data_IF_218307108321
#
_entry.id   IF_218307108321
#
_cell.length_a   1.000
_cell.length_b   1.000
_cell.length_c   1.000
_cell.angle_alpha   90.00
_cell.angle_beta   90.00
_cell.angle_gamma   90.00
#
_symmetry.space_group_name_H-M   'P 1'
#
loop_
_entity.id
_entity.type
_entity.pdbx_description
1 polymer ?
#
# COMPACT_ATOMS: atom_id res chain seq x y z
N UNK A 1 5.40 -2.40 19.66
CA UNK A 1 4.05 -2.57 18.56
C UNK A 1 4.43 -1.46 17.46
N UNK A 2 4.37 -2.09 16.10
CA UNK A 2 4.19 -1.13 14.95
C UNK A 2 2.18 -0.95 14.75
N UNK A 3 1.95 0.17 14.80
CA UNK A 3 1.18 0.67 13.98
C UNK A 3 1.22 0.71 12.58
N UNK A 4 0.32 -0.09 11.52
CA UNK A 4 0.37 -0.05 10.59
C UNK A 4 -0.81 0.98 9.98
N UNK A 5 -0.58 1.92 8.72
CA UNK A 5 -1.65 2.93 8.27
C UNK A 5 -2.14 2.27 7.28
N UNK A 6 -3.24 2.59 6.33
CA UNK A 6 -3.35 2.78 5.04
C UNK A 6 -3.04 3.52 4.10
N UNK A 7 -2.64 2.67 2.65
CA UNK A 7 -1.92 4.47 1.95
C UNK A 7 -2.63 3.36 0.43
N UNK A 8 -2.64 4.26 -0.21
CA UNK A 8 -3.25 4.06 -2.15
C UNK A 8 -1.91 4.32 -2.87
N UNK A 9 -1.85 3.60 -3.64
CA UNK A 9 -0.96 4.04 -4.58
C UNK A 9 -1.41 4.00 -6.16
N UNK A 10 -0.60 5.28 -6.75
CA UNK A 10 -1.61 5.01 -8.51
C UNK A 10 0.04 4.98 -9.31
N UNK A 11 -0.16 4.43 -10.54
CA UNK A 11 0.94 4.15 -10.90
C UNK A 11 0.95 4.81 -12.14
N UNK A 12 2.06 4.83 -13.06
CA UNK A 12 2.02 5.69 -14.46
C UNK A 12 1.47 4.77 -15.35
N UNK A 13 0.99 4.02 -15.40
CA UNK A 13 0.08 3.09 -16.45
C UNK A 13 -1.34 3.07 -16.16
N UNK A 14 -1.86 3.60 -14.12
CA UNK A 14 -3.10 3.97 -14.62
C UNK A 14 -3.68 2.90 -13.91
N UNK A 15 -3.09 2.03 -13.01
CA UNK A 15 -3.46 1.13 -12.06
C UNK A 15 -3.55 1.66 -10.74
N UNK A 16 -4.49 1.44 -9.39
CA UNK A 16 -5.18 1.84 -8.49
C UNK A 16 -4.37 0.38 -7.51
N UNK A 17 -3.79 0.38 -6.27
CA UNK A 17 -3.89 0.03 -5.12
C UNK A 17 -3.68 0.15 -4.27
N UNK A 18 -3.84 -0.48 -3.05
CA UNK A 18 -3.49 0.10 -1.31
C UNK A 18 -2.80 -1.11 -0.98
N UNK A 19 -2.54 -0.54 0.39
CA UNK A 19 -1.59 -0.98 1.45
C UNK A 19 -1.25 -1.01 2.24
N UNK A 20 -0.66 -1.48 3.56
CA UNK A 20 -0.72 -0.77 4.69
C UNK A 20 1.21 -1.29 4.75
N UNK A 21 1.05 0.27 6.00
CA UNK A 21 3.02 0.22 5.81
C UNK A 21 2.81 0.90 7.17
N UNK A 22 3.59 1.21 8.23
CA UNK A 22 4.30 2.02 9.08
C UNK A 22 4.15 3.41 8.74
N UNK A 23 4.66 3.76 7.91
CA UNK A 23 5.34 5.08 7.49
C UNK A 23 5.27 5.53 6.17
N UNK A 24 5.67 7.11 5.79
CA UNK A 24 5.64 6.96 4.54
C UNK A 24 6.55 6.73 4.01
N UNK A 25 7.60 6.36 4.32
CA UNK A 25 9.01 5.98 3.30
C UNK A 25 8.97 4.25 2.83
N UNK A 26 8.18 3.51 4.27
CA UNK A 26 8.05 2.29 3.88
C UNK A 26 6.83 1.98 2.94
N UNK A 27 5.95 2.70 2.95
CA UNK A 27 5.00 3.36 1.77
C UNK A 27 5.33 2.71 0.49
N UNK A 28 6.16 4.15 0.37
CA UNK A 28 6.56 4.41 -0.73
C UNK A 28 7.56 3.11 -1.62
N UNK A 29 8.28 2.60 -0.55
CA UNK A 29 9.38 1.53 -0.71
C UNK A 29 8.36 0.21 -1.88
N UNK A 30 7.33 -0.22 -0.40
CA UNK A 30 6.43 -1.29 -0.66
C UNK A 30 5.93 -1.10 -1.95
N UNK A 31 5.34 -0.22 -2.12
CA UNK A 31 4.37 0.02 -3.47
C UNK A 31 5.04 0.20 -4.45
N UNK A 32 5.81 0.76 -4.35
CA UNK A 32 7.46 0.80 -5.96
C UNK A 32 7.60 -0.69 -5.95
N UNK A 33 7.79 -1.54 -4.98
CA UNK A 33 8.08 -3.07 -5.37
C UNK A 33 6.93 -3.77 -5.50
N UNK A 34 5.77 -3.06 -5.49
CA UNK A 34 4.42 -4.14 -6.05
C UNK A 34 4.11 -3.43 -7.22
N UNK A 35 4.29 -2.31 -7.82
CA UNK A 35 3.59 -1.80 -8.23
C UNK A 35 4.77 -2.77 -10.22
N UNK A 36 5.87 -2.93 -9.52
CA UNK A 36 6.78 -3.42 -10.53
C UNK A 36 6.63 -5.11 -10.69
N UNK A 37 6.21 -5.53 -9.26
CA UNK A 37 5.88 -6.56 -9.52
C UNK A 37 4.66 -7.28 -10.67
N UNK A 38 3.79 -6.15 -10.08
CA UNK A 38 2.80 -6.92 -10.43
C UNK A 38 1.65 -6.01 -11.78
N UNK A 39 2.37 -5.15 -11.99
CA UNK A 39 2.08 -4.39 -12.93
C UNK A 39 3.20 -3.52 -13.70
N UNK A 40 4.50 -4.45 -13.99
CA UNK A 40 5.70 -3.73 -14.60
C UNK A 40 5.47 -2.57 -15.02
N UNK A 41 5.67 -1.64 -13.97
CA UNK A 41 5.20 0.09 -14.20
C UNK A 41 5.96 0.69 -12.74
N UNK A 42 6.11 1.62 -13.02
CA UNK A 42 6.61 2.54 -11.61
C UNK A 42 5.33 3.47 -11.11
N UNK A 43 5.29 3.78 -9.81
CA UNK A 43 4.74 4.73 -8.96
C UNK A 43 4.63 6.20 -9.84
N UNK A 44 3.30 6.33 -9.66
CA UNK A 44 3.09 8.10 -9.65
C UNK A 44 3.28 8.98 -8.61
N UNK A 45 2.26 8.08 -7.74
CA UNK A 45 2.01 8.65 -6.49
C UNK A 45 1.38 7.57 -5.76
N UNK A 46 2.05 8.03 -4.11
CA UNK A 46 1.62 7.07 -2.80
C UNK A 46 1.29 7.75 -1.43
N UNK A 47 -0.03 8.13 -1.17
CA UNK A 47 -0.37 8.51 -0.47
C UNK A 47 -1.43 8.15 0.70
N UNK A 48 -1.42 8.72 2.46
CA UNK A 48 -2.19 8.06 2.78
C UNK A 48 -3.41 8.41 2.40
N UNK A 49 -4.43 7.33 2.62
CA UNK A 49 -6.11 7.69 2.58
C UNK A 49 -6.77 8.52 3.38
N UNK A 50 -6.87 9.22 2.76
CA UNK A 50 -7.88 10.45 3.41
C UNK A 50 -9.17 9.77 3.83
N UNK A 51 -9.90 8.75 3.59
CA UNK A 51 -11.01 8.26 3.91
C UNK A 51 -10.69 7.23 4.72
N UNK A 52 -9.45 7.12 5.52
CA UNK A 52 -9.62 5.84 6.60
C UNK A 52 -10.57 6.34 7.61
N UNK A 53 -11.24 4.88 7.59
CA UNK A 53 -12.20 5.41 9.09
C UNK A 53 -10.84 5.00 10.16
N UNK A 54 -11.44 6.28 11.13
CA UNK A 54 -10.55 6.34 12.44
C UNK A 54 -10.83 4.73 13.45
N UNK A 55 -11.78 4.40 13.19
CA UNK A 55 -12.39 3.28 14.13
C UNK A 55 -12.27 2.11 13.27
N UNK A 56 -11.98 1.90 12.15
CA UNK A 56 -10.94 1.01 11.23
C UNK A 56 -10.16 0.49 11.75
N UNK A 57 -10.16 -0.60 12.30
CA UNK A 57 -8.80 -1.71 12.96
C UNK A 57 -8.11 -2.64 11.49
N UNK A 58 -6.69 -1.85 11.78
CA UNK A 58 -5.54 -2.61 10.98
C UNK A 58 -5.18 -3.52 11.51
N UNK A 59 -4.95 -5.01 11.58
CA UNK A 59 -4.79 -5.76 11.64
C UNK A 59 -3.42 -6.35 10.80
N UNK A 60 -2.23 -7.28 11.20
CA UNK A 60 -1.00 -7.19 11.07
C UNK A 60 -1.30 -8.30 9.63
N UNK A 61 -2.25 -9.13 9.98
CA UNK A 61 -2.34 -10.16 8.41
C UNK A 61 -3.05 -9.48 7.36
N UNK A 62 -3.72 -8.40 7.74
CA UNK A 62 -4.15 -7.34 6.21
C UNK A 62 -3.26 -7.68 5.41
N UNK A 63 -2.36 -7.03 5.85
CA UNK A 63 -0.79 -6.54 5.56
C UNK A 63 -0.93 -7.97 4.60
N UNK A 64 -0.50 -8.35 5.11
CA UNK A 64 -0.09 -9.94 4.73
C UNK A 64 -1.26 -10.76 4.02
N UNK A 65 -2.35 -10.69 3.85
CA UNK A 65 -2.96 -11.35 2.73
C UNK A 65 -2.83 -10.06 1.61
N UNK A 66 -2.77 -8.63 1.56
CA UNK A 66 -2.39 -8.10 0.71
C UNK A 66 -1.18 -8.22 0.03
N UNK A 67 -0.41 -8.65 0.48
CA UNK A 67 1.42 -9.12 0.28
C UNK A 67 1.14 -10.50 -0.34
N UNK A 68 -0.13 -11.35 -0.11
CA UNK A 68 0.29 -12.86 -0.80
C UNK A 68 -0.86 -12.97 -2.15
N UNK A 69 -1.92 -12.16 -1.84
CA UNK A 69 -2.73 -11.56 -3.23
C UNK A 69 -2.12 -11.01 -4.01
N UNK A 70 -0.70 -10.89 -3.78
CA UNK A 70 -0.12 -10.23 -4.79
C UNK A 70 1.17 -11.34 -6.03
N UNK A 71 1.02 -12.12 -5.48
CA UNK A 71 2.09 -13.15 -5.41
C UNK A 71 1.61 -14.12 -6.26
#
# INVERSE_FOLDING_TARGET
>A
MTLYRYYCADTECGKHFCLMASDDMEAAYRADSMAKEWYNTTLKDVYLDKHENPNRRYRPYDKEILSQQLQ
#
